data_IF_891142272127
#
_entry.id   IF_891142272127
#
_cell.length_a   1.000
_cell.length_b   1.000
_cell.length_c   1.000
_cell.angle_alpha   90.00
_cell.angle_beta   90.00
_cell.angle_gamma   90.00
#
_symmetry.space_group_name_H-M   'P 1'
#
loop_
_entity.id
_entity.type
_entity.pdbx_description
1 polymer ?
#
# COMPACT_ATOMS: atom_id res chain seq x y z
N UNK A 1 5.45 3.24 -11.63
CA UNK A 1 6.04 3.60 -10.48
C UNK A 1 6.48 2.42 -9.84
N UNK A 2 7.52 2.59 -9.25
CA UNK A 2 7.98 1.08 -8.95
C UNK A 2 7.04 -0.03 -7.28
N UNK A 3 6.93 -0.71 -7.71
CA UNK A 3 5.99 -1.33 -7.00
C UNK A 3 6.63 -2.19 -5.67
N UNK A 4 8.01 -2.04 -5.44
CA UNK A 4 8.44 -1.83 -4.05
C UNK A 4 9.40 -0.58 -4.12
N UNK A 5 10.19 -0.61 -2.52
CA UNK A 5 10.87 0.35 -1.98
C UNK A 5 11.90 -0.59 -1.32
N UNK A 6 12.94 0.33 -0.84
CA UNK A 6 14.19 -0.47 0.01
C UNK A 6 13.76 -0.02 1.35
N UNK A 7 13.54 -1.01 2.30
CA UNK A 7 13.60 -0.56 3.55
C UNK A 7 13.68 -1.04 4.99
N UNK A 8 13.87 -0.43 5.78
CA UNK A 8 14.44 -0.62 7.38
C UNK A 8 13.36 -1.90 7.45
N UNK A 9 13.88 -2.99 7.44
CA UNK A 9 13.44 -4.66 8.35
C UNK A 9 12.34 -4.49 9.42
N UNK A 10 13.21 -3.79 10.19
CA UNK A 10 12.43 -2.89 12.45
C UNK A 10 11.58 -2.16 11.95
N UNK A 11 11.43 -0.80 11.08
CA UNK A 11 10.90 -0.15 11.56
C UNK A 11 10.16 1.07 10.27
N UNK A 12 10.12 -0.20 8.58
CA UNK A 12 9.83 0.14 7.47
C UNK A 12 10.04 1.30 7.36
N UNK A 13 11.59 2.31 7.53
CA UNK A 13 11.84 3.79 6.76
C UNK A 13 12.16 3.09 5.89
N UNK A 14 11.97 4.35 4.79
CA UNK A 14 12.56 3.85 3.04
C UNK A 14 13.93 4.29 3.31
N UNK A 15 14.71 3.58 2.00
CA UNK A 15 15.99 3.99 2.22
C UNK A 15 16.71 3.63 0.59
N UNK A 16 17.78 4.55 -0.09
CA UNK A 16 17.88 4.75 -1.37
C UNK A 16 19.23 3.81 -1.21
N UNK A 17 19.29 2.43 -0.28
CA UNK A 17 20.42 1.83 -0.40
C UNK A 17 19.62 0.55 -0.80
N UNK A 18 20.75 -0.65 -1.37
CA UNK A 18 20.65 -1.94 -2.49
C UNK A 18 20.07 -3.08 -1.02
N UNK A 19 18.71 -4.14 -2.02
CA UNK A 19 18.51 -4.87 -0.90
C UNK A 19 19.33 -6.14 -0.15
N UNK A 20 19.37 -5.97 0.82
CA UNK A 20 20.37 -7.24 1.55
C UNK A 20 21.04 -5.92 2.67
N UNK A 21 21.41 -4.69 2.38
CA UNK A 21 22.29 -4.05 2.78
C UNK A 21 22.37 -4.13 4.41
N UNK A 22 23.31 -4.53 5.14
CA UNK A 22 23.21 -4.50 6.25
C UNK A 22 23.55 -2.90 6.88
N UNK A 23 22.77 -2.44 7.94
CA UNK A 23 22.40 -1.15 8.31
C UNK A 23 22.30 -0.53 9.93
N UNK A 24 22.89 0.34 10.02
CA UNK A 24 22.36 1.34 11.81
C UNK A 24 21.14 1.55 10.43
N UNK A 25 20.11 1.89 11.59
CA UNK A 25 19.01 2.42 10.91
C UNK A 25 19.16 3.65 11.29
N UNK A 26 19.15 4.78 11.13
CA UNK A 26 18.95 6.49 11.49
C UNK A 26 18.04 6.59 11.84
N UNK A 27 16.38 6.20 11.74
CA UNK A 27 14.87 6.03 12.31
C UNK A 27 15.16 5.82 13.56
N UNK A 28 15.66 4.42 13.74
CA UNK A 28 14.92 3.49 15.02
C UNK A 28 16.56 3.40 15.64
N UNK A 29 17.72 3.74 15.22
CA UNK A 29 18.86 3.34 16.06
C UNK A 29 19.24 1.92 16.30
N UNK A 30 19.26 1.20 15.70
CA UNK A 30 19.41 -0.40 15.80
C UNK A 30 19.90 -0.73 14.35
N UNK A 31 20.74 -1.97 14.67
CA UNK A 31 21.23 -3.15 13.76
C UNK A 31 20.22 -3.55 13.14
N UNK A 32 20.21 -3.14 11.71
CA UNK A 32 19.20 -4.56 10.80
C UNK A 32 19.63 -4.80 9.50
N UNK A 33 18.81 -4.93 8.42
CA UNK A 33 19.14 -4.87 7.12
C UNK A 33 17.93 -4.35 6.14
N UNK A 34 17.88 -4.12 5.29
CA UNK A 34 17.70 -3.65 4.47
C UNK A 34 16.39 -5.24 3.40
N UNK A 35 15.32 -4.46 3.30
CA UNK A 35 14.52 -5.66 2.77
C UNK A 35 13.28 -4.93 1.69
N UNK A 36 13.37 -5.59 0.46
CA UNK A 36 12.28 -5.11 -0.33
C UNK A 36 10.70 -5.00 0.34
N UNK A 37 9.89 -3.79 -0.09
CA UNK A 37 8.77 -4.13 0.83
C UNK A 37 7.48 -3.41 -0.86
N UNK A 38 6.90 -4.05 -0.70
CA UNK A 38 5.41 -3.95 -1.34
C UNK A 38 5.08 -2.64 -1.15
N UNK A 39 4.72 -1.81 -2.93
CA UNK A 39 4.08 -0.33 -2.67
C UNK A 39 3.31 -0.46 -4.00
N UNK A 40 2.02 -0.87 -3.67
CA UNK A 40 1.37 -0.97 -5.35
C UNK A 40 0.31 0.20 -4.94
N UNK A 41 0.83 1.00 -6.25
CA UNK A 41 -0.26 2.06 -6.84
C UNK A 41 -2.15 2.22 -7.38
N UNK A 42 -2.81 2.73 -6.46
CA UNK A 42 -3.95 2.02 -7.08
C UNK A 42 -5.27 2.84 -7.22
N UNK A 43 -6.23 2.94 -7.80
CA UNK A 43 -7.19 3.72 -8.48
C UNK A 43 -8.32 3.36 -6.96
N UNK A 44 -9.08 4.14 -6.32
CA UNK A 44 -10.44 3.74 -5.51
C UNK A 44 -11.53 4.69 -6.23
N UNK A 45 -12.35 3.86 -7.17
CA UNK A 45 -13.56 4.48 -7.38
C UNK A 45 -14.46 4.20 -6.57
N UNK A 46 -15.39 5.36 -6.43
CA UNK A 46 -16.99 5.59 -6.44
C UNK A 46 -17.87 5.94 -7.30
N UNK A 47 -19.37 6.68 -6.71
CA UNK A 47 -20.13 7.09 -6.91
C UNK A 47 -19.95 8.94 -7.40
N UNK A 48 -19.06 9.18 -6.05
CA UNK A 48 -18.55 10.43 -6.28
C UNK A 48 -17.13 10.96 -6.68
N UNK A 49 -16.35 9.71 -6.94
CA UNK A 49 -14.68 9.85 -8.21
C UNK A 49 -14.16 8.87 -7.91
N UNK A 50 -12.93 9.46 -8.14
CA UNK A 50 -11.80 8.68 -8.20
C UNK A 50 -10.51 9.18 -6.89
N UNK A 51 -9.93 8.19 -6.30
CA UNK A 51 -8.88 8.74 -5.79
C UNK A 51 -7.67 7.86 -5.90
N UNK A 52 -6.76 8.81 -6.47
CA UNK A 52 -4.89 8.23 -6.17
C UNK A 52 -4.33 7.56 -5.07
N UNK A 53 -4.34 6.31 -4.82
CA UNK A 53 -3.85 6.00 -3.54
C UNK A 53 -2.91 4.61 -3.72
N UNK A 54 -2.10 4.51 -2.44
CA UNK A 54 -1.49 3.59 -2.57
C UNK A 54 -1.21 2.46 -1.00
N UNK A 55 -1.17 1.48 -1.70
CA UNK A 55 -1.33 0.17 -0.65
C UNK A 55 0.18 -0.39 -0.63
N UNK A 56 0.83 -0.70 1.10
CA UNK A 56 1.38 -0.69 1.60
C UNK A 56 1.96 -2.51 1.68
N UNK A 57 3.14 -3.17 1.52
CA UNK A 57 3.36 -4.37 2.25
C UNK A 57 2.36 -5.25 2.54
N UNK A 58 1.76 -5.63 3.89
CA UNK A 58 1.57 -6.65 4.47
C UNK A 58 -0.31 -6.37 3.59
N UNK A 59 -0.74 -5.61 3.19
CA UNK A 59 -2.10 -5.22 2.67
C UNK A 59 -1.83 -5.44 0.77
N UNK A 60 -0.44 -5.06 0.58
CA UNK A 60 -0.50 -5.14 -0.61
C UNK A 60 -0.08 -6.64 -1.26
N UNK A 61 0.43 -7.61 -0.64
CA UNK A 61 1.28 -8.95 -0.96
C UNK A 61 -0.20 -9.57 -0.65
N UNK A 62 -0.97 -9.68 0.45
CA UNK A 62 -2.44 -10.11 0.31
C UNK A 62 -3.04 -9.84 -1.03
N UNK A 63 -3.16 -8.71 -1.93
CA UNK A 63 -4.64 -8.24 -2.98
C UNK A 63 -3.65 -9.11 -4.04
N UNK A 64 -2.20 -8.71 -3.93
CA UNK A 64 -1.58 -9.43 -5.05
C UNK A 64 -0.79 -10.81 -5.40
N UNK A 65 -1.14 -11.45 -4.39
CA UNK A 65 -0.95 -13.15 -4.33
C UNK A 65 0.41 -12.81 -4.23
N UNK A 66 1.76 -11.78 -4.44
CA UNK A 66 2.74 -11.87 -4.71
C UNK A 66 3.58 -11.41 -3.34
N UNK A 67 4.51 -12.09 -2.87
CA UNK A 67 5.55 -11.67 -1.63
C UNK A 67 6.47 -10.30 -2.13
N UNK A 68 7.26 -9.57 -1.74
CA UNK A 68 7.79 -8.43 -1.93
C UNK A 68 9.42 -9.22 -2.88
N UNK A 69 9.92 -10.30 -2.57
CA UNK A 69 10.88 -11.20 -2.88
C UNK A 69 10.69 -11.78 -4.49
N UNK A 70 8.87 -11.69 -4.42
CA UNK A 70 8.72 -12.80 -5.62
C UNK A 70 8.98 -11.42 -7.27
N UNK A 71 8.39 -10.13 -6.45
CA UNK A 71 8.02 -9.25 -7.31
C UNK A 71 9.47 -8.24 -7.09
N UNK A 72 10.57 -8.55 -6.64
CA UNK A 72 11.68 -8.24 -7.65
C UNK A 72 12.82 -9.20 -8.12
N UNK A 73 11.87 -10.48 -7.91
CA UNK A 73 12.64 -10.94 -9.33
C UNK A 73 11.81 -10.59 -10.30
N UNK A 74 10.96 -10.54 -10.42
CA UNK A 74 9.86 -10.19 -11.87
C UNK A 74 10.43 -8.51 -12.02
N UNK A 75 10.75 -7.82 -11.12
CA UNK A 75 11.37 -6.42 -11.72
C UNK A 75 12.41 -6.71 -12.59
N UNK A 76 13.13 -7.84 -12.05
CA UNK A 76 15.05 -8.18 -12.21
C UNK A 76 14.78 -8.51 -13.64
N UNK A 77 13.63 -9.72 -13.88
CA UNK A 77 13.06 -10.13 -15.35
C UNK A 77 12.89 -9.16 -16.41
N UNK A 78 12.31 -8.02 -16.03
CA UNK A 78 11.92 -6.84 -16.71
C UNK A 78 10.06 -7.42 -16.95
N UNK A 79 9.95 -8.03 -16.29
CA UNK A 79 8.51 -8.41 -16.44
C UNK A 79 7.16 -7.15 -16.01
N UNK A 80 6.39 -6.48 -16.34
CA UNK A 80 5.79 -6.04 -16.34
C UNK A 80 4.18 -6.13 -15.11
N UNK A 81 4.41 -6.33 -14.39
CA UNK A 81 3.57 -6.93 -13.21
C UNK A 81 2.51 -5.45 -12.85
N UNK A 82 2.82 -4.67 -12.76
CA UNK A 82 1.66 -3.69 -12.64
C UNK A 82 0.58 -3.71 -13.50
N UNK A 83 0.50 -3.73 -14.79
CA UNK A 83 -0.99 -4.26 -15.34
C UNK A 83 -1.14 -5.38 -15.23
N UNK A 84 -0.70 -6.44 -15.30
CA UNK A 84 -1.39 -7.38 -14.08
C UNK A 84 -2.21 -7.55 -13.17
N UNK A 85 -1.56 -6.98 -12.11
CA UNK A 85 -2.26 -6.34 -10.49
C UNK A 85 -2.90 -5.83 -11.01
N UNK A 86 -3.38 -4.59 -12.12
CA UNK A 86 -4.51 -3.61 -12.45
C UNK A 86 -5.41 -4.32 -12.52
N UNK A 87 -4.60 -5.29 -13.44
CA UNK A 87 -6.42 -6.73 -14.10
C UNK A 87 -6.88 -6.59 -12.96
N UNK A 88 -6.21 -7.99 -12.05
CA UNK A 88 -6.43 -8.63 -11.10
C UNK A 88 -7.49 -7.91 -9.86
N UNK A 89 -7.07 -6.50 -9.43
CA UNK A 89 -7.65 -6.01 -8.92
C UNK A 89 -9.27 -5.34 -9.09
N UNK A 90 -9.13 -5.19 -10.93
CA UNK A 90 -10.12 -3.73 -11.32
C UNK A 90 -11.29 -5.02 -10.91
N UNK A 91 -12.61 -4.37 -10.47
CA UNK A 91 -13.96 -4.39 -10.06
C UNK A 91 -13.92 -5.53 -8.82
N UNK A 92 -12.21 -5.17 -8.35
CA UNK A 92 -13.13 -6.05 -6.60
C UNK A 92 -13.59 -4.78 -5.71
N UNK A 93 -14.67 -5.14 -4.73
CA UNK A 93 -15.21 -4.43 -3.96
C UNK A 93 -14.14 -4.26 -2.79
N UNK A 94 -14.16 -3.07 -1.83
CA UNK A 94 -13.00 -3.23 -0.60
C UNK A 94 -13.39 -2.23 0.50
N UNK A 95 -13.41 -2.77 1.33
CA UNK A 95 -13.25 -1.73 2.27
C UNK A 95 -11.98 -0.85 2.49
N UNK A 96 -11.73 0.30 2.43
CA UNK A 96 -10.50 1.07 2.60
C UNK A 96 -10.62 2.06 4.01
N UNK A 97 -9.36 1.96 4.45
CA UNK A 97 -9.41 2.86 5.81
C UNK A 97 -8.54 4.11 4.71
N UNK A 98 -9.08 5.36 4.98
CA UNK A 98 -7.80 6.08 4.03
C UNK A 98 -7.27 7.67 4.81
N UNK A 99 -6.00 7.33 4.76
CA UNK A 99 -5.21 8.64 5.27
C UNK A 99 -4.87 9.50 4.31
N UNK A 100 -5.15 10.53 4.46
CA UNK A 100 -4.44 11.71 3.85
C UNK A 100 -3.58 12.31 3.85
N UNK A 101 -2.51 12.61 3.70
CA UNK A 101 -1.52 13.89 4.31
C UNK A 101 -1.01 14.52 2.91
N UNK A 102 -0.59 16.09 3.35
CA UNK A 102 0.11 16.43 2.36
C UNK A 102 1.67 16.31 2.38
N UNK A 103 2.72 16.47 1.01
CA UNK A 103 3.93 15.88 0.77
C UNK A 103 4.05 16.96 -0.04
N UNK A 104 5.46 17.89 0.19
CA UNK A 104 5.58 18.50 -0.85
C UNK A 104 4.47 19.35 -1.29
N UNK A 105 3.69 19.85 -1.22
CA UNK A 105 2.29 20.61 -1.67
C UNK A 105 1.64 19.77 -2.55
N UNK A 106 1.51 18.39 -2.57
CA UNK A 106 1.08 17.22 -3.25
C UNK A 106 0.04 16.41 -1.94
N UNK A 107 -1.07 16.18 -2.14
CA UNK A 107 -2.04 15.51 -0.84
C UNK A 107 -1.85 14.16 -2.07
N UNK A 108 -1.40 13.36 -0.97
CA UNK A 108 -1.09 11.92 -0.93
C UNK A 108 -2.49 10.86 -0.43
N UNK A 109 -2.92 10.21 -0.72
CA UNK A 109 -3.26 8.80 0.05
C UNK A 109 -3.13 7.53 0.51
N UNK A 110 -3.03 7.04 1.57
CA UNK A 110 -2.57 5.79 1.96
C UNK A 110 -3.85 5.01 2.36
N UNK A 111 -3.82 3.93 1.68
CA UNK A 111 -4.72 3.22 2.38
C UNK A 111 -4.41 1.92 3.25
N UNK A 112 -5.02 1.55 4.12
CA UNK A 112 -5.48 -0.22 4.16
C UNK A 112 -6.56 -0.86 3.99
N UNK A 113 -6.54 -1.75 3.15
CA UNK A 113 -7.55 -2.62 2.35
C UNK A 113 -8.27 -3.56 3.07
N UNK A 114 -9.28 -4.16 2.96
CA UNK A 114 -10.07 -5.19 3.40
C UNK A 114 -10.62 -6.09 2.10
N UNK A 115 -10.63 -7.17 1.85
CA UNK A 115 -11.69 -7.92 0.72
C UNK A 115 -13.10 -7.92 1.47
N UNK A 116 -13.96 -7.54 0.83
CA UNK A 116 -15.16 -7.68 0.89
C UNK A 116 -15.69 -8.83 1.54
N UNK A 117 -15.07 -10.28 0.99
CA UNK A 117 -15.28 -11.53 1.24
C UNK A 117 -14.93 -11.81 2.65
N UNK A 118 -14.06 -11.36 3.48
CA UNK A 118 -13.44 -11.22 4.34
C UNK A 118 -13.97 -10.56 5.59
N UNK A 119 -14.74 -9.65 5.56
CA UNK A 119 -15.21 -8.75 6.41
C UNK A 119 -16.06 -9.54 7.33
N UNK A 120 -15.86 -9.73 9.10
CA UNK A 120 -16.98 -10.43 9.80
C UNK A 120 -17.97 -9.69 9.05
N UNK A 121 -19.32 -9.99 9.48
CA UNK A 121 -20.93 -9.48 9.30
C UNK A 121 -21.54 -8.51 10.14
N UNK A 122 -20.42 -8.44 10.76
CA UNK A 122 -20.74 -7.06 12.05
C UNK A 122 -20.25 -5.68 11.62
N UNK A 123 -19.26 -5.57 10.64
CA UNK A 123 -19.16 -5.05 9.52
C UNK A 123 -20.09 -4.21 8.77
N UNK A 124 -21.31 -3.07 9.26
CA UNK A 124 -22.24 -3.12 9.03
C UNK A 124 -22.13 -2.73 7.36
N UNK A 125 -23.19 -3.60 6.78
CA UNK A 125 -23.27 -3.11 5.49
C UNK A 125 -23.26 -1.45 4.84
N UNK A 126 -22.02 -1.14 4.62
CA UNK A 126 -22.16 0.57 3.65
C UNK A 126 -22.87 0.55 2.98
N UNK A 127 -24.13 1.09 3.24
CA UNK A 127 -25.30 1.46 2.47
C UNK A 127 -24.37 2.33 0.88
N UNK A 128 -24.93 1.83 -0.41
CA UNK A 128 -24.49 2.78 -1.37
C UNK A 128 -24.08 4.17 -1.37
N UNK A 129 -24.73 4.73 -0.16
CA UNK A 129 -24.61 6.25 0.19
C UNK A 129 -23.34 6.12 0.76
N UNK A 130 -22.05 6.51 0.08
CA UNK A 130 -20.32 7.05 0.56
C UNK A 130 -20.60 7.37 1.67
N UNK A 131 -20.39 7.15 3.04
CA UNK A 131 -20.07 7.83 4.42
C UNK A 131 -18.72 8.23 5.00
N UNK A 132 -18.27 9.54 3.88
CA UNK A 132 -17.03 9.91 4.64
C UNK A 132 -17.03 10.64 5.72
N UNK A 133 -16.09 9.54 6.65
CA UNK A 133 -16.61 10.69 7.85
C UNK A 133 -15.05 11.46 8.03
N UNK A 134 -14.71 12.37 7.99
CA UNK A 134 -13.94 13.36 8.48
C UNK A 134 -13.71 13.46 9.91
N UNK A 135 -12.59 12.60 10.60
CA UNK A 135 -12.69 13.25 12.05
C UNK A 135 -11.48 14.52 11.65
N UNK A 136 -11.71 15.26 12.21
CA UNK A 136 -11.44 16.58 12.94
C UNK A 136 -10.30 16.37 13.61
N UNK A 137 -8.58 16.39 13.68
CA UNK A 137 -7.53 16.14 14.69
C UNK A 137 -7.91 17.56 15.68
N UNK A 138 -8.36 17.23 16.64
CA UNK A 138 -8.19 18.45 17.69
C UNK A 138 -6.68 18.65 17.61
N UNK A 139 -6.47 20.29 17.44
CA UNK A 139 -5.58 20.71 18.16
C UNK A 139 -4.29 20.53 19.55
#
# INVERSE_FOLDING_TARGET
HPLLFAACMLCLKKFELPVTSEIRCSSCNRDSQIVPRVRIPINIEDATGTIAAVVYSEDGEKHVSHTAAQLEDADAQGMDLLEKFKAEMKGTHVVAFVRSFQANGTTCYVVKMYVDAELPNYILPVSDESITQEFALKA
#
